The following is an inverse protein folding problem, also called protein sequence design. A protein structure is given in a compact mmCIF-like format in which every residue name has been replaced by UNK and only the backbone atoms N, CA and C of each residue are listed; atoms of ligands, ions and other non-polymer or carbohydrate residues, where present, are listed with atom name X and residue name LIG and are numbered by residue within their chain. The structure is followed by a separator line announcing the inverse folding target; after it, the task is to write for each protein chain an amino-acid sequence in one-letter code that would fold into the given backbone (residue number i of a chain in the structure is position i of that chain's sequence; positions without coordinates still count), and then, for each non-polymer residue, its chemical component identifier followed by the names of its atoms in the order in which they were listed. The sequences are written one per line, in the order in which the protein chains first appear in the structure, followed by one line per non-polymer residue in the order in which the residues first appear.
data_IF_483648702942
#
_entry.id   IF_483648702942
#
_cell.length_a   1.000
_cell.length_b   1.000
_cell.length_c   1.000
_cell.angle_alpha   90.00
_cell.angle_beta   90.00
_cell.angle_gamma   90.00
#
_symmetry.space_group_name_H-M   'P 1'
#
loop_
_entity.id
_entity.type
_entity.pdbx_description
1 polymer ?
#
# COMPACT_ATOMS: atom_id res chain seq x y z
N UNK A 1 -34.82 -62.07 26.11
CA UNK A 1 -34.45 -62.89 25.25
C UNK A 1 -33.90 -61.49 23.56
N UNK A 2 -33.01 -61.68 23.05
CA UNK A 2 -32.84 -60.92 21.68
C UNK A 2 -33.38 -59.67 21.55
N UNK A 3 -32.57 -58.95 20.70
CA UNK A 3 -30.95 -58.50 20.23
C UNK A 3 -30.99 -57.37 20.40
N UNK A 4 -29.54 -56.88 20.91
CA UNK A 4 -28.92 -55.83 20.17
C UNK A 4 -28.23 -55.88 18.78
N UNK A 5 -28.34 -55.05 18.63
CA UNK A 5 -27.63 -55.00 16.84
C UNK A 5 -27.27 -53.12 17.03
N UNK A 6 -26.23 -53.10 17.20
CA UNK A 6 -25.36 -52.01 16.54
C UNK A 6 -24.96 -51.74 15.60
N UNK A 7 -25.00 -51.08 14.51
CA UNK A 7 -24.40 -51.18 13.31
C UNK A 7 -24.37 -49.08 12.80
N UNK A 8 -23.46 -49.11 13.49
CA UNK A 8 -22.32 -48.10 12.55
C UNK A 8 -23.09 -46.86 11.29
N UNK A 9 -22.92 -45.42 12.51
CA UNK A 9 -23.07 -44.52 11.09
C UNK A 9 -21.60 -44.17 11.04
N UNK A 10 -21.08 -44.89 9.74
CA UNK A 10 -20.05 -44.13 9.04
C UNK A 10 -20.62 -43.08 8.87
N UNK A 11 -20.10 -41.51 9.47
CA UNK A 11 -19.62 -40.12 9.16
C UNK A 11 -18.94 -40.17 7.93
N UNK A 12 -19.03 -40.33 6.59
CA UNK A 12 -18.49 -39.88 5.51
C UNK A 12 -18.19 -38.36 5.81
N UNK A 13 -17.08 -37.86 6.12
CA UNK A 13 -16.02 -36.75 6.27
C UNK A 13 -15.58 -36.63 4.88
N UNK A 14 -16.36 -36.11 3.89
CA UNK A 14 -16.20 -35.28 2.56
C UNK A 14 -15.32 -34.18 3.12
N UNK A 15 -14.41 -34.12 3.35
CA UNK A 15 -13.44 -33.05 3.72
C UNK A 15 -13.24 -32.16 2.21
N UNK A 16 -13.86 -31.41 2.31
CA UNK A 16 -13.73 -30.24 0.78
C UNK A 16 -12.11 -30.30 0.73
N UNK A 17 -11.37 -31.20 0.50
CA UNK A 17 -10.15 -30.61 0.19
C UNK A 17 -9.86 -29.54 -1.29
N UNK A 18 -9.73 -28.38 -0.75
CA UNK A 18 -9.63 -27.36 -1.73
C UNK A 18 -8.32 -27.69 -3.05
N UNK A 19 -8.26 -27.86 -4.34
CA UNK A 19 -6.69 -28.28 -4.65
C UNK A 19 -6.11 -27.09 -4.73
N UNK A 20 -5.19 -27.29 -4.38
CA UNK A 20 -3.83 -26.76 -3.94
C UNK A 20 -3.80 -25.74 -5.74
N UNK A 21 -3.81 -24.64 -5.47
CA UNK A 21 -3.25 -23.46 -6.35
C UNK A 21 -2.24 -23.24 -7.48
N UNK A 22 -2.40 -23.09 -8.60
CA UNK A 22 -1.43 -23.34 -9.37
C UNK A 22 -0.13 -23.40 -9.13
N UNK A 23 1.39 -23.94 -8.94
CA UNK A 23 2.39 -23.55 -8.78
C UNK A 23 3.03 -21.76 -9.06
N UNK A 24 2.58 -21.13 -10.44
CA UNK A 24 2.86 -20.22 -11.10
C UNK A 24 1.95 -18.91 -10.22
N UNK A 25 0.97 -18.98 -9.42
CA UNK A 25 -0.01 -18.35 -8.76
C UNK A 25 1.05 -17.83 -7.21
N UNK A 26 1.46 -19.27 -6.93
CA UNK A 26 2.20 -19.06 -5.71
C UNK A 26 3.31 -18.11 -5.57
N UNK A 27 4.35 -18.93 -6.92
CA UNK A 27 5.66 -17.76 -7.27
C UNK A 27 5.54 -16.63 -7.34
N UNK A 28 4.27 -16.71 -8.35
CA UNK A 28 4.01 -14.86 -8.38
C UNK A 28 3.77 -14.02 -7.31
N UNK A 29 2.60 -14.60 -6.69
CA UNK A 29 2.66 -13.91 -5.08
C UNK A 29 3.94 -14.05 -4.29
N UNK A 30 4.48 -14.93 -4.14
CA UNK A 30 5.79 -14.64 -2.77
C UNK A 30 6.84 -13.88 -3.90
N UNK A 31 7.06 -13.86 -5.02
CA UNK A 31 7.73 -12.93 -5.49
C UNK A 31 7.46 -11.37 -5.71
N UNK A 32 5.93 -11.00 -5.68
CA UNK A 32 5.79 -9.97 -5.35
C UNK A 32 5.59 -9.52 -3.81
N UNK A 33 5.72 -10.69 -2.56
CA UNK A 33 5.93 -10.36 -1.27
C UNK A 33 7.40 -10.22 -0.81
N UNK A 34 8.47 -10.19 -1.66
CA UNK A 34 9.84 -10.32 -1.64
C UNK A 34 9.93 -8.70 -2.45
N UNK A 35 9.27 -8.58 -3.66
CA UNK A 35 9.12 -7.31 -3.99
C UNK A 35 8.93 -6.19 -2.66
N UNK A 36 7.94 -6.09 -2.31
CA UNK A 36 7.30 -5.31 -1.16
C UNK A 36 8.13 -5.27 -0.12
N UNK A 37 9.43 -6.22 0.44
CA UNK A 37 10.02 -6.52 1.44
C UNK A 37 11.22 -5.54 1.09
N UNK A 38 11.62 -5.96 -0.06
CA UNK A 38 13.07 -5.39 -0.81
C UNK A 38 13.04 -3.98 -0.77
N UNK A 39 11.89 -3.55 -1.29
CA UNK A 39 11.42 -2.09 -1.86
C UNK A 39 11.25 -0.94 -0.70
N UNK A 40 10.58 -1.76 0.66
CA UNK A 40 10.83 -1.16 1.68
C UNK A 40 12.09 -1.11 2.95
N UNK A 41 12.70 -1.95 2.17
CA UNK A 41 13.90 -1.63 2.91
C UNK A 41 15.36 -1.59 2.30
N UNK A 42 14.80 -1.09 1.05
CA UNK A 42 15.65 -0.32 0.12
C UNK A 42 16.42 -0.79 -0.92
N UNK A 43 16.37 -2.20 -0.78
CA UNK A 43 17.26 -2.95 -2.05
C UNK A 43 16.49 -3.09 -3.03
N UNK A 44 17.20 -1.70 -4.06
CA UNK A 44 16.23 -1.62 -5.16
C UNK A 44 16.95 -2.78 -6.19
N UNK A 45 17.72 -3.59 -6.62
CA UNK A 45 18.31 -4.54 -7.07
C UNK A 45 17.75 -5.65 -7.11
N UNK A 46 17.11 -5.98 -5.91
CA UNK A 46 16.37 -6.99 -5.28
C UNK A 46 14.83 -7.15 -5.91
N UNK A 47 14.27 -5.43 -5.08
CA UNK A 47 13.35 -5.27 -5.72
C UNK A 47 12.64 -5.06 -7.08
N UNK A 48 14.04 -5.19 -7.57
CA UNK A 48 13.40 -4.95 -9.34
C UNK A 48 13.46 -6.19 -10.17
N UNK A 49 14.30 -6.87 -9.61
CA UNK A 49 14.50 -8.40 -9.66
C UNK A 49 13.07 -9.19 -9.31
N UNK A 50 12.56 -9.17 -8.36
CA UNK A 50 11.25 -10.01 -7.99
C UNK A 50 10.43 -9.21 -8.69
N UNK A 51 9.96 -7.92 -8.47
CA UNK A 51 8.98 -7.45 -9.22
C UNK A 51 9.06 -7.95 -10.94
N UNK A 52 9.94 -8.15 -11.49
CA UNK A 52 10.43 -8.36 -13.53
C UNK A 52 9.78 -9.79 -12.95
N UNK A 53 10.24 -10.79 -11.92
CA UNK A 53 10.39 -12.24 -12.04
C UNK A 53 8.37 -12.63 -11.65
N UNK A 54 7.49 -11.27 -10.28
CA UNK A 54 6.67 -11.91 -10.57
C UNK A 54 5.61 -11.49 -11.88
N UNK A 55 5.80 -9.95 -12.21
CA UNK A 55 5.52 -9.57 -13.55
C UNK A 55 5.20 -10.48 -14.81
N UNK A 56 6.73 -10.71 -15.18
CA UNK A 56 6.95 -12.08 -16.24
C UNK A 56 6.17 -13.49 -15.79
N UNK A 57 6.23 -14.15 -14.61
CA UNK A 57 5.16 -15.23 -14.51
C UNK A 57 3.61 -14.96 -14.36
N UNK A 58 2.94 -13.68 -13.90
CA UNK A 58 1.95 -13.41 -14.87
C UNK A 58 1.43 -13.02 -16.39
N UNK A 59 2.53 -12.79 -16.60
CA UNK A 59 2.15 -12.18 -18.00
C UNK A 59 2.20 -13.81 -18.61
N UNK A 60 2.88 -14.49 -18.52
CA UNK A 60 3.21 -16.15 -19.33
C UNK A 60 1.97 -16.55 -18.85
N UNK A 61 1.07 -16.60 -18.01
CA UNK A 61 -0.17 -17.50 -17.67
C UNK A 61 -0.83 -16.42 -17.70
N UNK A 62 -1.04 -15.14 -19.34
CA UNK A 62 -2.14 -14.68 -19.51
C UNK A 62 -3.30 -13.87 -18.83
N UNK A 63 -2.38 -13.56 -17.52
CA UNK A 63 -3.31 -12.87 -16.42
C UNK A 63 -3.29 -11.66 -16.30
N UNK A 64 -3.47 -10.72 -17.90
CA UNK A 64 -3.94 -9.56 -17.66
C UNK A 64 -4.36 -8.36 -15.75
N UNK A 65 -5.16 -9.03 -15.86
CA UNK A 65 -5.95 -8.57 -14.20
C UNK A 65 -5.12 -8.60 -13.32
N UNK A 66 -4.05 -9.64 -13.01
CA UNK A 66 -2.97 -9.37 -12.10
C UNK A 66 -1.90 -8.93 -12.37
N UNK A 67 -1.55 -8.49 -13.69
CA UNK A 67 -0.44 -7.74 -13.75
C UNK A 67 -0.58 -6.13 -13.67
N UNK A 68 -2.27 -6.01 -13.59
CA UNK A 68 -2.90 -4.78 -13.12
C UNK A 68 -2.47 -4.62 -11.80
N UNK A 69 -2.69 -5.91 -10.62
CA UNK A 69 -2.68 -5.62 -9.40
C UNK A 69 -1.07 -5.47 -9.43
N UNK A 70 -0.61 -6.50 -9.98
CA UNK A 70 1.45 -6.28 -9.71
C UNK A 70 1.84 -4.69 -9.72
N UNK A 71 1.15 -4.04 -10.60
CA UNK A 71 1.47 -2.80 -11.13
C UNK A 71 1.25 -2.01 -9.93
N UNK A 72 0.08 -2.07 -9.66
CA UNK A 72 -0.59 -1.12 -8.13
C UNK A 72 0.21 -1.54 -6.93
N UNK A 73 1.14 -2.88 -7.01
CA UNK A 73 1.51 -2.87 -5.80
C UNK A 73 2.86 -1.99 -5.76
N UNK A 74 3.66 -1.94 -6.65
CA UNK A 74 4.91 -1.05 -7.34
C UNK A 74 4.57 0.59 -6.74
N UNK A 75 3.15 0.72 -7.36
CA UNK A 75 2.55 2.22 -7.18
C UNK A 75 2.53 2.35 -5.36
N UNK A 76 2.01 1.75 -4.86
CA UNK A 76 1.33 2.01 -3.48
C UNK A 76 2.74 1.60 -2.21
N UNK A 77 3.75 0.74 -2.99
CA UNK A 77 5.13 0.92 -2.40
C UNK A 77 5.78 2.21 -2.44
N UNK A 78 5.73 2.97 -3.67
CA UNK A 78 6.08 4.10 -4.05
C UNK A 78 5.60 5.15 -3.09
N UNK A 79 4.15 5.21 -3.23
CA UNK A 79 3.54 6.07 -2.65
C UNK A 79 3.32 6.03 -0.98
N UNK A 80 4.34 4.73 -0.11
CA UNK A 80 4.00 4.95 0.74
C UNK A 80 5.58 5.17 1.11
N UNK A 81 6.36 5.38 0.00
CA UNK A 81 7.49 5.80 0.62
C UNK A 81 7.80 7.20 0.16
N UNK A 82 6.52 8.00 0.05
CA UNK A 82 7.03 9.76 -0.66
C UNK A 82 7.16 9.52 -2.19
N UNK A 83 7.19 8.55 -2.57
CA UNK A 83 8.09 8.68 -4.20
C UNK A 83 6.68 8.72 -5.29
N UNK A 84 6.27 10.00 -5.29
CA UNK A 84 4.97 10.09 -6.42
C UNK A 84 5.61 10.30 -7.88
N UNK A 85 4.54 9.54 -8.39
CA UNK A 85 4.59 9.55 -9.56
C UNK A 85 3.42 9.38 -10.29
N UNK A 86 2.86 8.89 -11.65
CA UNK A 86 1.97 8.34 -12.50
C UNK A 86 1.97 7.37 -12.78
N UNK A 87 2.29 6.36 -12.13
CA UNK A 87 2.53 4.78 -12.05
C UNK A 87 1.88 4.13 -13.33
N UNK A 88 3.03 4.27 -14.67
CA UNK A 88 3.15 4.00 -15.78
C UNK A 88 3.11 2.79 -16.26
N UNK A 89 3.28 1.70 -15.68
CA UNK A 89 2.96 0.45 -15.60
C UNK A 89 1.35 0.04 -15.69
N UNK A 90 0.77 0.28 -14.53
CA UNK A 90 -0.73 0.03 -14.09
C UNK A 90 -1.37 1.60 -15.63
N UNK A 91 -0.95 2.57 -15.89
CA UNK A 91 -1.63 3.35 -17.14
C UNK A 91 -2.00 2.57 -18.03
N UNK A 92 -0.65 2.21 -18.33
CA UNK A 92 -0.71 0.97 -19.44
C UNK A 92 -1.26 0.19 -20.00
N UNK A 93 -2.53 -0.09 -19.10
CA UNK A 93 -3.67 -1.21 -19.00
C UNK A 93 -4.83 -0.44 -18.20
N UNK A 94 -5.34 0.30 -17.87
CA UNK A 94 -5.86 1.11 -17.27
C UNK A 94 -7.42 0.63 -17.74
N UNK A 95 -7.57 0.51 -19.41
CA UNK A 95 -8.56 0.57 -20.08
C UNK A 95 -9.40 -0.66 -19.46
N UNK A 96 -8.74 -1.56 -19.48
CA UNK A 96 -8.81 -2.98 -19.57
C UNK A 96 -8.74 -3.66 -18.06
N UNK A 97 -8.35 -2.72 -16.83
CA UNK A 97 -8.74 -2.72 -15.74
C UNK A 97 -9.65 -3.15 -14.93
N UNK A 98 -9.91 -3.91 -13.93
CA UNK A 98 -11.05 -4.07 -13.35
C UNK A 98 -11.07 -2.54 -12.57
N UNK A 99 -12.69 -2.64 -11.89
CA UNK A 99 -13.20 -0.76 -11.52
C UNK A 99 -12.70 -1.04 -10.16
N UNK A 100 -12.36 -1.79 -9.25
CA UNK A 100 -11.77 -1.37 -7.75
C UNK A 100 -10.69 -1.62 -8.12
N UNK A 101 -9.01 -1.70 -8.86
CA UNK A 101 -7.93 -1.32 -9.23
C UNK A 101 -8.03 0.18 -9.97
N UNK A 102 -8.86 0.35 -10.95
CA UNK A 102 -9.64 1.71 -11.76
C UNK A 102 -9.38 2.65 -10.29
N UNK A 103 -10.51 2.54 -9.25
CA UNK A 103 -10.48 3.27 -7.94
C UNK A 103 -8.98 3.56 -7.21
N UNK A 104 -8.58 2.30 -7.09
CA UNK A 104 -7.64 2.59 -5.77
C UNK A 104 -6.34 3.08 -6.83
N UNK A 105 -6.04 2.66 -8.28
CA UNK A 105 -5.05 3.84 -8.61
C UNK A 105 -5.83 5.21 -8.65
N UNK A 106 -6.96 6.01 -8.99
CA UNK A 106 -7.01 7.04 -8.82
C UNK A 106 -6.82 7.44 -7.36
N UNK A 107 -6.92 7.08 -6.57
CA UNK A 107 -7.30 6.91 -4.69
C UNK A 107 -5.19 7.36 -4.80
N UNK A 108 -4.30 6.37 -4.78
CA UNK A 108 -3.23 6.02 -5.16
C UNK A 108 -2.70 8.11 -5.92
N UNK A 109 -3.22 7.92 -6.54
CA UNK A 109 -2.62 9.12 -7.86
C UNK A 109 -3.31 10.64 -6.98
N UNK A 110 -4.21 10.61 -6.24
CA UNK A 110 -4.87 11.63 -4.92
C UNK A 110 -6.09 12.33 -6.03
N UNK A 111 -6.77 11.47 -7.05
CA UNK A 111 -7.56 12.04 -7.45
C UNK A 111 -9.05 11.36 -8.16
N UNK A 112 -9.39 10.49 -6.44
CA UNK A 112 -10.41 9.67 -6.41
C UNK A 112 -11.41 10.48 -6.40
N UNK A 113 -12.84 10.24 -6.86
CA UNK A 113 -14.01 10.76 -6.94
C UNK A 113 -14.62 9.97 -5.47
N UNK A 114 -15.91 10.09 -5.40
CA UNK A 114 -16.50 9.97 -4.30
C UNK A 114 -17.08 8.44 -4.50
N UNK A 115 -16.88 7.74 -6.21
CA UNK A 115 -17.78 6.50 -6.22
C UNK A 115 -16.18 5.49 -6.21
N UNK A 116 -14.66 6.45 -6.12
CA UNK A 116 -13.71 5.63 -6.28
C UNK A 116 -13.91 4.72 -4.88
N UNK A 117 -14.06 6.32 -4.19
CA UNK A 117 -13.91 5.77 -2.56
C UNK A 117 -14.61 5.04 -2.19
N UNK A 118 -15.64 4.28 -2.76
CA UNK A 118 -16.94 3.10 -2.11
C UNK A 118 -16.47 2.19 -2.84
N UNK A 119 -15.51 2.26 -3.33
CA UNK A 119 -15.03 0.66 -4.29
C UNK A 119 -13.37 0.29 -3.63
N UNK A 120 -13.17 1.33 -2.68
CA UNK A 120 -12.01 1.18 -1.36
C UNK A 120 -12.33 0.18 -0.64
N UNK A 121 -11.12 -0.69 -0.34
CA UNK A 121 -11.30 -1.63 0.72
C UNK A 121 -11.80 -0.82 2.01
N UNK A 122 -12.55 -1.46 2.68
CA UNK A 122 -13.19 -0.46 4.25
C UNK A 122 -12.24 0.37 4.72
N UNK A 123 -10.65 -0.28 5.06
CA UNK A 123 -9.90 0.42 5.83
C UNK A 123 -9.29 1.45 5.26
N UNK A 124 -9.58 1.79 3.95
CA UNK A 124 -9.12 3.03 3.70
C UNK A 124 -9.94 4.17 3.35
N UNK A 125 -10.96 3.62 3.42
CA UNK A 125 -12.39 4.41 3.36
C UNK A 125 -12.37 6.21 4.00
N UNK A 126 -12.20 5.66 5.29
CA UNK A 126 -12.05 6.98 5.90
C UNK A 126 -11.33 8.13 5.48
N UNK A 127 -9.75 7.03 5.58
CA UNK A 127 -8.58 7.89 4.84
C UNK A 127 -8.90 8.92 3.73
N UNK A 128 -9.77 8.00 3.25
CA UNK A 128 -9.75 8.53 1.81
C UNK A 128 -10.59 9.90 1.38
N UNK A 129 -12.16 9.82 2.41
CA UNK A 129 -13.22 11.02 2.62
C UNK A 129 -11.75 11.76 3.65
N UNK A 130 -10.91 12.30 3.50
CA UNK A 130 -10.08 12.94 4.10
C UNK A 130 -9.88 13.47 6.22
N UNK A 131 -10.31 12.18 6.56
CA UNK A 131 -10.55 11.71 8.12
C UNK A 131 -9.36 11.43 8.42
N UNK A 132 -8.16 12.00 8.75
CA UNK A 132 -6.58 11.63 8.92
C UNK A 132 -6.42 11.23 10.08
N UNK A 133 -7.55 11.31 11.03
CA UNK A 133 -7.37 10.38 12.58
C UNK A 133 -7.94 9.14 12.31
N UNK A 134 -8.59 8.56 11.07
CA UNK A 134 -8.75 7.08 11.08
C UNK A 134 -7.44 6.04 10.41
N UNK A 135 -6.39 6.90 10.41
CA UNK A 135 -5.23 6.49 9.92
C UNK A 135 -4.91 5.12 10.88
N UNK A 136 -5.06 5.71 12.49
CA UNK A 136 -4.35 4.40 13.33
C UNK A 136 -5.34 3.38 13.62
N UNK A 137 -6.72 2.90 12.85
CA UNK A 137 -6.88 2.27 12.76
C UNK A 137 -7.05 1.07 11.69
N UNK A 138 -6.19 1.39 10.66
CA UNK A 138 -5.57 0.67 9.50
C UNK A 138 -4.90 -0.23 10.32
N UNK A 139 -4.99 -1.19 10.60
CA UNK A 139 -4.05 -2.58 11.12
C UNK A 139 -2.70 -3.06 10.39
N UNK A 140 -2.90 -2.95 8.96
CA UNK A 140 -1.64 -3.32 8.13
C UNK A 140 -0.99 -2.17 7.88
N UNK A 141 0.28 -2.55 8.39
CA UNK A 141 1.60 -1.07 8.24
C UNK A 141 1.54 -0.89 7.32
N UNK A 142 1.57 -1.66 6.19
CA UNK A 142 1.81 -1.30 4.91
C UNK A 142 0.56 -0.19 4.44
N UNK A 143 -0.46 -0.95 4.22
CA UNK A 143 -2.03 0.11 3.75
C UNK A 143 -1.91 1.30 4.87
N UNK A 144 -1.35 1.16 6.04
CA UNK A 144 -1.23 2.46 6.89
C UNK A 144 -0.16 3.25 6.22
N UNK A 145 0.79 3.33 5.80
CA UNK A 145 1.96 4.11 5.11
C UNK A 145 1.43 4.52 3.87
N UNK A 146 0.43 3.46 3.24
CA UNK A 146 0.08 3.88 1.40
C UNK A 146 -1.08 5.18 2.14
N UNK A 147 -1.72 4.82 2.84
CA UNK A 147 -3.00 6.01 3.34
C UNK A 147 -2.22 7.25 3.71
N UNK A 148 -1.16 7.11 4.70
CA UNK A 148 -0.38 7.81 5.18
C UNK A 148 0.42 9.00 3.67
N UNK A 149 0.55 8.36 2.80
CA UNK A 149 1.36 8.85 1.72
C UNK A 149 0.29 9.32 0.46
N UNK A 150 -0.82 8.81 0.48
CA UNK A 150 -2.04 9.61 -0.45
C UNK A 150 -2.53 11.25 0.87
N UNK A 151 -2.73 11.20 2.19
CA UNK A 151 -2.80 11.99 2.98
C UNK A 151 -1.79 13.02 2.54
N UNK A 152 -0.68 12.61 2.18
CA UNK A 152 0.44 13.82 1.82
C UNK A 152 0.45 14.32 0.95
N UNK A 153 0.37 13.32 -0.32
CA UNK A 153 -0.02 13.86 -1.86
C UNK A 153 -0.90 15.19 -1.66
N UNK A 154 -2.04 14.85 -1.09
CA UNK A 154 -3.16 15.29 -1.61
C UNK A 154 -3.06 16.58 -0.54
N UNK A 155 -2.35 16.82 0.20
CA UNK A 155 -2.17 17.72 1.23
C UNK A 155 -2.61 17.98 2.69
N UNK A 156 -2.96 17.01 3.31
CA UNK A 156 -4.14 16.28 4.15
C UNK A 156 -3.38 15.96 5.30
N UNK A 157 -2.47 15.79 5.25
CA UNK A 157 -0.85 15.26 6.01
C UNK A 157 -1.03 16.08 7.49
N UNK A 158 -2.06 15.65 8.76
CA UNK A 158 -1.33 16.33 9.74
C UNK A 158 -0.16 16.04 10.73
N UNK A 159 0.15 17.05 11.56
CA UNK A 159 1.75 16.51 12.50
C UNK A 159 1.54 15.01 12.86
N UNK A 160 0.09 14.66 13.33
CA UNK A 160 -0.17 13.59 13.80
C UNK A 160 0.28 12.06 13.14
N UNK A 161 0.00 12.24 11.99
CA UNK A 161 -0.57 11.68 10.55
C UNK A 161 1.02 10.89 10.52
N UNK A 162 2.21 12.22 10.41
CA UNK A 162 3.30 12.09 10.09
C UNK A 162 4.22 11.63 11.06
N UNK A 163 4.04 11.50 12.00
CA UNK A 163 4.48 10.56 13.22
C UNK A 163 4.40 9.51 13.65
N UNK A 164 2.96 9.15 13.24
CA UNK A 164 2.64 7.69 13.06
C UNK A 164 2.87 7.28 11.66
N UNK A 165 2.94 7.75 10.78
CA UNK A 165 3.85 6.86 9.33
C UNK A 165 5.12 6.94 9.41
N UNK A 166 5.97 7.69 10.54
CA UNK A 166 7.51 7.34 10.45
C UNK A 166 7.50 6.35 11.80
N UNK A 167 6.81 6.31 12.42
CA UNK A 167 7.08 5.19 14.05
C UNK A 167 6.41 4.03 13.48
N UNK A 168 5.41 4.00 12.56
CA UNK A 168 5.03 2.47 11.76
C UNK A 168 6.26 2.19 10.61
N UNK A 169 7.07 2.82 10.26
CA UNK A 169 8.37 2.66 9.29
C UNK A 169 8.99 1.91 9.92
N UNK A 170 9.58 2.67 11.16
CA UNK A 170 10.84 2.54 12.08
C UNK A 170 10.40 1.13 12.95
N UNK A 171 9.08 1.00 12.99
CA UNK A 171 9.16 0.00 13.71
C UNK A 171 9.27 -1.70 12.94
N UNK A 172 8.64 -1.41 11.92
CA UNK A 172 9.04 -2.36 10.48
C UNK A 172 10.59 -2.47 10.02
N UNK A 173 11.30 -1.46 10.45
CA UNK A 173 12.80 -1.67 9.81
C UNK A 173 12.78 -1.34 8.90
N UNK A 174 11.46 -0.25 7.94
CA UNK A 174 11.73 -0.20 6.63
C UNK A 174 12.01 1.02 6.43
N UNK A 175 13.41 0.89 5.63
CA UNK A 175 14.00 1.99 5.77
C UNK A 175 13.94 2.95 4.69
N UNK A 176 12.95 2.86 3.81
CA UNK A 176 12.67 3.49 2.06
C UNK A 176 12.04 4.25 2.60
N UNK A 177 10.97 4.32 3.27
CA UNK A 177 10.03 4.85 4.06
C UNK A 177 10.26 6.11 4.67
N UNK A 178 10.67 5.49 6.27
CA UNK A 178 11.05 5.84 7.56
C UNK A 178 12.39 7.05 6.95
N UNK A 179 13.15 7.14 5.72
CA UNK A 179 14.10 7.77 5.26
C UNK A 179 13.35 9.78 4.72
N UNK A 180 11.95 8.52 4.30
CA UNK A 180 11.32 10.03 3.95
C UNK A 180 10.55 10.78 4.61
N UNK A 181 9.65 10.08 5.67
CA UNK A 181 9.06 10.83 6.49
C UNK A 181 10.03 11.35 7.15
N UNK A 182 10.89 10.94 8.00
CA UNK A 182 12.23 11.73 8.36
C UNK A 182 12.58 13.14 8.17
N UNK A 183 12.64 12.98 6.40
CA UNK A 183 12.71 14.25 5.59
C UNK A 183 11.56 15.40 5.90
N UNK A 184 10.34 14.72 5.58
CA UNK A 184 9.29 15.54 6.17
C UNK A 184 9.09 16.51 7.50
N UNK A 185 9.59 15.46 8.30
CA UNK A 185 9.43 15.89 10.13
C UNK A 185 10.51 16.80 9.98
N UNK A 186 12.07 16.73 9.40
CA UNK A 186 12.87 18.19 9.66
C UNK A 186 12.41 19.41 8.87
N UNK A 187 12.23 18.87 7.55
CA UNK A 187 11.15 19.99 7.22
C UNK A 187 10.26 20.87 7.66
N UNK A 188 9.50 20.63 7.88
CA UNK A 188 8.62 21.22 9.16
C UNK A 188 9.03 21.90 10.54
N UNK A 189 10.13 21.14 10.94
CA UNK A 189 11.16 21.97 12.07
C UNK A 189 11.72 23.18 11.45
N UNK A 190 12.46 22.88 10.63
CA UNK A 190 13.04 23.90 10.07
C UNK A 190 12.24 25.15 9.58
N UNK A 191 11.04 24.93 9.09
CA UNK A 191 10.07 25.89 8.60
C UNK A 191 9.71 26.68 9.65
N UNK A 192 9.38 25.60 11.26
CA UNK A 192 8.98 26.52 11.90
C UNK A 192 9.62 27.20 12.96
N UNK A 193 11.05 26.75 12.87
CA UNK A 193 12.28 27.77 13.57
C UNK A 193 12.37 29.15 12.40
N UNK A 194 12.56 29.11 11.29
CA UNK A 194 12.27 30.19 10.30
C UNK A 194 11.39 31.30 10.90
N UNK A 195 9.89 30.88 11.02
CA UNK A 195 8.66 31.30 12.12
C UNK A 195 8.92 32.42 13.24
N UNK A 196 9.68 31.69 14.08
CA UNK A 196 10.04 31.74 15.25
C UNK A 196 11.35 32.91 14.68
N UNK A 197 12.10 33.31 13.82
CA UNK A 197 13.23 33.80 14.34
C UNK A 197 12.38 35.38 13.67
N UNK A 198 12.99 36.44 14.80
CA UNK A 198 12.44 37.76 14.24
C UNK A 198 13.20 38.52 12.98
N UNK A 199 12.12 38.90 11.90
CA UNK A 199 12.27 38.95 10.63
C UNK A 199 13.29 40.83 11.31
N UNK A 200 14.84 40.68 10.83
CA UNK A 200 15.96 41.75 10.97
C UNK A 200 14.77 42.76 9.97
N UNK A 201 14.72 44.09 11.12
CA UNK A 201 13.95 45.20 10.47
C UNK A 201 14.41 45.80 8.93
N UNK A 202 12.98 45.36 8.44
CA UNK A 202 13.11 46.21 6.84
C UNK A 202 12.24 47.63 7.44
N UNK A 203 14.01 48.38 7.49
CA UNK A 203 14.17 49.99 8.12
C UNK A 203 15.36 50.85 8.41
N UNK A 204 15.89 50.90 8.08
CA UNK A 204 17.02 51.39 7.98
C UNK A 204 17.71 51.51 6.78
N UNK A 205 17.57 52.32 5.96
CA UNK A 205 17.53 53.21 5.01
C UNK A 205 18.10 54.88 5.27
N UNK A 206 19.12 55.36 5.27
CA UNK A 206 19.76 56.45 6.07
C UNK A 206 19.66 57.24 4.74
#
# INVERSE_FOLDING_TARGET
MRKALLVSAVLLFAGCASKPPPTWQADAHGSLERYSAAYLAGEARVAQAEFTRARSGLASAGRADLVARAELVRCAAAVASLEFGDCPGFEAMRADAPLDEQAYAAWLSGKASADDIARLPVHHRAVALGNADALPEIEDPFARLVAAGVLMRTNRATPGSIVLAADTASTQGWRRPLLAWLGVQKQRAEQAGDRRRPRPWAGEVI
#
